data_IF_376779513443
#
_entry.id   IF_376779513443
#
_cell.length_a   1.000
_cell.length_b   1.000
_cell.length_c   1.000
_cell.angle_alpha   90.00
_cell.angle_beta   90.00
_cell.angle_gamma   90.00
#
_symmetry.space_group_name_H-M   'P 1'
#
loop_
_entity.id
_entity.type
_entity.pdbx_description
1 polymer ?
#
# COMPACT_ATOMS: atom_id res chain seq x y z
N UNK A 1 -0.16 -7.90 -36.56
CA UNK A 1 -1.40 -7.40 -36.15
C UNK A 1 -2.03 -8.19 -35.09
N UNK A 2 -1.96 -7.45 -33.90
CA UNK A 2 -2.63 -7.34 -32.64
C UNK A 2 -2.81 -6.42 -31.63
N UNK A 3 -3.58 -5.30 -32.15
CA UNK A 3 -3.92 -4.20 -32.00
C UNK A 3 -4.25 -4.17 -30.18
N UNK A 4 -4.17 -4.04 -28.90
CA UNK A 4 -4.36 -3.72 -27.89
C UNK A 4 -5.91 -2.83 -27.62
N UNK A 5 -6.92 -2.65 -27.83
CA UNK A 5 -7.82 -1.87 -27.60
C UNK A 5 -7.74 -1.22 -26.31
N UNK A 6 -7.31 -0.61 -26.16
CA UNK A 6 -7.86 0.17 -24.57
C UNK A 6 -9.05 1.03 -24.59
N UNK A 7 -10.01 0.62 -23.72
CA UNK A 7 -11.46 1.24 -23.72
C UNK A 7 -11.24 1.80 -22.65
N UNK A 8 -11.49 3.63 -23.35
CA UNK A 8 -11.72 4.86 -23.03
C UNK A 8 -13.16 5.16 -23.29
N UNK A 9 -13.46 5.14 -21.69
CA UNK A 9 -14.84 5.39 -20.91
C UNK A 9 -14.48 7.07 -20.74
N UNK A 10 -15.40 7.47 -21.74
CA UNK A 10 -15.36 8.86 -21.33
C UNK A 10 -16.21 9.58 -20.75
N UNK A 11 -16.35 10.27 -19.41
CA UNK A 11 -16.96 11.02 -18.77
C UNK A 11 -16.95 12.12 -18.91
N UNK A 12 -17.68 12.78 -19.37
CA UNK A 12 -17.75 14.43 -19.64
C UNK A 12 -17.21 15.08 -18.58
N UNK A 13 -16.11 15.46 -17.69
CA UNK A 13 -15.94 16.36 -16.63
C UNK A 13 -16.82 17.52 -16.81
N UNK A 14 -17.61 17.87 -15.63
CA UNK A 14 -17.69 19.02 -15.51
C UNK A 14 -16.75 19.36 -14.11
N UNK A 15 -16.19 20.52 -14.47
CA UNK A 15 -15.23 21.58 -13.63
C UNK A 15 -15.65 21.52 -12.41
N UNK A 16 -15.11 20.48 -11.40
CA UNK A 16 -15.60 20.62 -10.43
C UNK A 16 -15.50 21.98 -9.56
N UNK A 17 -17.06 22.64 -9.07
CA UNK A 17 -16.82 23.98 -8.34
C UNK A 17 -16.30 23.92 -7.11
N UNK A 18 -16.46 24.53 -5.95
CA UNK A 18 -15.97 24.61 -4.90
C UNK A 18 -17.28 24.09 -3.78
N UNK A 19 -18.39 24.05 -4.54
CA UNK A 19 -19.38 23.35 -4.23
C UNK A 19 -19.31 21.87 -4.15
N UNK A 20 -19.06 21.04 -4.87
CA UNK A 20 -18.36 19.92 -5.20
C UNK A 20 -17.60 19.29 -3.99
N UNK A 21 -17.32 20.12 -2.89
CA UNK A 21 -17.16 19.86 -1.54
C UNK A 21 -17.79 20.05 -0.56
N UNK A 22 -18.91 20.36 -0.87
CA UNK A 22 -20.38 20.78 -0.04
C UNK A 22 -20.51 19.24 0.02
N UNK A 23 -20.86 18.20 -0.40
CA UNK A 23 -21.13 16.56 0.02
C UNK A 23 -20.70 15.75 1.21
N UNK A 24 -19.84 15.97 1.47
CA UNK A 24 -18.91 15.57 2.51
C UNK A 24 -19.17 16.30 3.41
N UNK A 25 -19.18 17.77 4.26
CA UNK A 25 -19.88 18.79 5.05
C UNK A 25 -21.10 18.79 5.30
N UNK A 26 -22.02 18.70 3.89
CA UNK A 26 -23.19 18.43 4.42
C UNK A 26 -24.01 17.50 4.51
N UNK A 27 -23.35 16.13 4.41
CA UNK A 27 -23.63 15.11 4.79
C UNK A 27 -23.34 14.57 5.89
N UNK A 28 -22.42 15.26 6.80
CA UNK A 28 -21.77 15.90 8.29
C UNK A 28 -22.97 15.76 9.30
N UNK A 29 -23.67 17.10 8.14
CA UNK A 29 -24.74 17.86 8.74
C UNK A 29 -26.14 17.01 8.90
N UNK A 30 -26.62 16.11 8.06
CA UNK A 30 -27.71 15.55 8.07
C UNK A 30 -27.31 13.97 8.37
N UNK A 31 -26.18 13.56 8.83
CA UNK A 31 -25.92 12.34 9.07
C UNK A 31 -25.17 12.08 10.38
N UNK A 32 -24.99 13.09 10.85
CA UNK A 32 -23.94 13.29 12.12
C UNK A 32 -24.67 12.07 13.07
N UNK A 33 -25.50 11.96 13.86
CA UNK A 33 -26.32 10.99 14.56
C UNK A 33 -25.67 9.52 13.67
N UNK A 34 -25.55 9.27 12.86
CA UNK A 34 -25.27 8.22 12.48
C UNK A 34 -23.39 7.56 12.76
N UNK A 35 -22.63 8.71 12.07
CA UNK A 35 -21.31 9.18 12.24
C UNK A 35 -21.03 9.09 13.87
N UNK A 36 -21.62 9.50 14.52
CA UNK A 36 -21.53 9.79 16.15
C UNK A 36 -21.84 8.07 16.72
N UNK A 37 -22.92 7.61 16.02
CA UNK A 37 -22.90 6.74 16.50
C UNK A 37 -21.91 5.13 16.32
N UNK A 38 -21.31 5.60 15.01
CA UNK A 38 -20.38 4.55 14.30
C UNK A 38 -18.75 4.59 15.29
N UNK A 39 -18.83 5.80 15.35
CA UNK A 39 -17.51 6.32 16.51
C UNK A 39 -17.67 5.58 17.90
N UNK A 40 -19.27 5.55 18.37
CA UNK A 40 -18.93 5.21 19.65
C UNK A 40 -19.45 3.68 19.58
N UNK A 41 -19.68 2.94 18.77
CA UNK A 41 -19.52 1.20 18.13
C UNK A 41 -17.67 1.20 17.97
N UNK A 42 -16.97 1.68 17.74
CA UNK A 42 -15.90 1.46 17.34
C UNK A 42 -15.15 1.62 18.47
N UNK A 43 -15.81 2.86 19.05
CA UNK A 43 -15.15 3.10 20.42
C UNK A 43 -15.39 1.69 21.67
N UNK A 44 -16.19 1.42 21.53
CA UNK A 44 -16.88 0.43 22.52
C UNK A 44 -16.41 -1.32 21.83
N UNK A 45 -15.85 -1.32 20.79
CA UNK A 45 -15.34 -2.65 20.25
C UNK A 45 -13.94 -2.12 20.81
N UNK A 46 -12.93 -1.37 20.72
CA UNK A 46 -11.89 -1.00 20.60
C UNK A 46 -11.62 -0.48 22.21
N UNK A 47 -11.76 0.09 22.61
CA UNK A 47 -11.54 0.24 24.23
C UNK A 47 -11.88 -0.48 25.41
N UNK A 48 -10.99 -1.62 25.79
CA UNK A 48 -11.02 -2.54 26.47
C UNK A 48 -9.82 -3.18 27.30
N UNK A 49 -9.66 -4.15 27.96
CA UNK A 49 -8.45 -4.29 28.78
C UNK A 49 -7.98 -5.75 28.08
N UNK A 50 -8.90 -6.28 27.32
CA UNK A 50 -8.54 -7.45 26.86
C UNK A 50 -7.85 -7.17 25.31
N UNK A 51 -6.58 -7.95 25.13
CA UNK A 51 -6.02 -7.88 24.33
C UNK A 51 -4.65 -6.21 24.53
N UNK A 52 -4.63 -5.58 25.20
CA UNK A 52 -4.06 -4.35 25.54
C UNK A 52 -2.78 -4.41 25.24
N UNK A 53 -1.60 -3.75 24.87
CA UNK A 53 -0.54 -4.21 24.83
C UNK A 53 -0.28 -2.59 25.00
N UNK A 54 1.22 -2.47 25.97
CA UNK A 54 1.74 -1.51 26.84
C UNK A 54 2.66 -1.50 26.30
N UNK A 55 3.57 -0.58 25.87
CA UNK A 55 5.17 -0.17 25.68
C UNK A 55 5.84 1.23 26.13
N UNK A 56 6.51 1.06 27.38
CA UNK A 56 7.15 1.75 27.80
C UNK A 56 8.03 2.71 27.50
N UNK A 57 9.20 3.73 27.82
CA UNK A 57 10.29 3.30 27.09
C UNK A 57 11.19 4.84 27.74
N UNK A 58 11.44 4.46 29.22
CA UNK A 58 12.13 6.04 29.76
C UNK A 58 12.97 5.18 30.78
N UNK A 59 13.78 6.25 31.85
CA UNK A 59 14.43 5.91 32.77
C UNK A 59 13.76 4.56 33.86
N UNK A 60 14.45 4.02 34.51
CA UNK A 60 14.03 3.22 35.53
C UNK A 60 13.02 3.83 36.32
N UNK A 61 13.52 4.64 37.28
CA UNK A 61 12.75 5.67 37.68
C UNK A 61 12.05 6.06 37.75
N UNK A 62 11.53 6.45 36.75
CA UNK A 62 10.50 7.12 35.47
C UNK A 62 9.68 5.96 35.62
N UNK A 63 9.85 4.50 34.94
CA UNK A 63 8.90 3.61 34.56
C UNK A 63 7.96 3.53 36.14
N UNK A 64 9.11 3.24 37.31
CA UNK A 64 8.73 2.66 38.72
C UNK A 64 7.67 4.05 38.98
N UNK A 65 7.82 5.32 38.68
CA UNK A 65 7.23 6.43 38.90
C UNK A 65 5.64 6.27 38.44
N UNK A 66 5.63 5.92 37.00
CA UNK A 66 5.02 5.88 35.96
C UNK A 66 4.03 4.48 36.37
N UNK A 67 4.47 3.29 36.31
CA UNK A 67 3.37 1.83 36.88
C UNK A 67 2.40 2.19 37.54
N UNK A 68 2.08 3.06 38.67
CA UNK A 68 0.73 3.09 39.42
C UNK A 68 -0.26 3.95 38.42
N UNK A 69 0.35 4.76 37.55
CA UNK A 69 -0.98 5.45 36.61
C UNK A 69 -1.36 4.39 35.66
N UNK A 70 -0.62 3.57 35.34
CA UNK A 70 -0.61 2.84 34.05
C UNK A 70 -1.62 1.84 34.54
N UNK A 71 -1.80 0.96 35.72
CA UNK A 71 -2.27 0.05 36.90
C UNK A 71 -3.47 0.81 37.06
N UNK A 72 -4.12 2.18 37.06
CA UNK A 72 -4.86 2.76 37.60
C UNK A 72 -6.14 2.78 36.16
N UNK A 73 -5.34 3.33 35.21
CA UNK A 73 -5.58 4.05 33.81
C UNK A 73 -6.00 2.26 33.09
N UNK A 74 -5.32 1.10 33.47
CA UNK A 74 -5.77 -0.51 32.62
C UNK A 74 -7.13 -0.68 33.68
N UNK A 75 -7.21 -0.08 34.93
CA UNK A 75 -8.51 -0.39 35.69
C UNK A 75 -9.47 0.13 35.61
N UNK A 76 -9.45 1.20 34.81
CA UNK A 76 -10.27 2.00 34.31
C UNK A 76 -10.91 1.46 32.96
N UNK A 77 -10.03 0.80 32.28
CA UNK A 77 -10.58 -0.01 30.83
C UNK A 77 -11.84 -0.95 31.26
N UNK A 78 -12.70 -0.84 30.22
CA UNK A 78 -13.77 -2.14 30.37
C UNK A 78 -12.77 -3.39 30.01
N UNK A 79 -13.12 -4.53 30.98
CA UNK A 79 -12.63 -5.70 31.20
C UNK A 79 -12.55 -6.66 29.06
N UNK A 80 -13.69 -6.53 28.98
CA UNK A 80 -14.10 -6.75 27.35
C UNK A 80 -14.47 -5.73 26.65
N UNK A 81 -15.05 -6.15 25.15
CA UNK A 81 -15.45 -5.19 24.04
C UNK A 81 -17.20 -5.32 24.54
N UNK A 82 -17.68 -4.14 24.78
CA UNK A 82 -19.08 -3.99 24.99
C UNK A 82 -19.83 -4.70 23.86
N UNK A 83 -19.20 -4.30 22.87
CA UNK A 83 -19.71 -5.10 21.08
C UNK A 83 -18.82 -6.31 20.80
N UNK A 84 -19.28 -7.29 21.49
CA UNK A 84 -18.09 -8.52 20.64
C UNK A 84 -18.25 -8.67 19.51
N UNK A 85 -16.91 -8.86 18.65
CA UNK A 85 -16.44 -8.61 17.26
C UNK A 85 -17.12 -10.33 17.09
N UNK A 86 -17.96 -9.60 15.86
CA UNK A 86 -17.97 -11.08 15.27
C UNK A 86 -16.99 -11.75 14.79
N UNK A 87 -16.02 -11.35 14.54
CA UNK A 87 -15.01 -12.45 14.49
C UNK A 87 -13.97 -12.65 15.71
N UNK A 88 -13.96 -14.32 15.51
CA UNK A 88 -13.14 -14.63 16.77
C UNK A 88 -11.58 -14.17 17.38
N UNK A 89 -12.23 -14.22 18.78
CA UNK A 89 -10.81 -13.61 19.32
C UNK A 89 -9.74 -14.24 19.25
N UNK A 90 -8.34 -13.27 18.52
CA UNK A 90 -7.18 -14.54 18.33
C UNK A 90 -6.42 -13.59 19.76
N UNK A 91 -5.85 -14.92 20.38
CA UNK A 91 -4.52 -15.14 20.90
C UNK A 91 -3.35 -14.85 20.40
N UNK A 92 -1.93 -14.29 21.11
CA UNK A 92 -0.85 -14.55 20.90
C UNK A 92 0.03 -16.06 20.81
N UNK A 93 0.18 -16.14 19.25
CA UNK A 93 0.84 -17.46 18.59
C UNK A 93 -0.53 -18.27 17.69
N UNK A 94 -1.41 -17.63 17.37
CA UNK A 94 -2.25 -18.09 16.61
C UNK A 94 -1.59 -17.94 15.26
N UNK A 95 -2.23 -19.08 14.32
CA UNK A 95 -1.69 -18.99 13.11
C UNK A 95 -2.37 -18.17 12.36
N UNK A 96 -1.61 -16.99 11.59
CA UNK A 96 -2.28 -15.78 10.92
C UNK A 96 -2.30 -16.56 9.67
N UNK A 97 -2.79 -17.45 9.70
CA UNK A 97 -3.61 -17.90 7.89
C UNK A 97 -4.75 -18.12 8.08
N UNK A 98 -5.17 -18.64 9.78
CA UNK A 98 -6.33 -18.79 10.44
C UNK A 98 -7.09 -17.64 10.86
N UNK A 99 -6.79 -16.74 10.51
CA UNK A 99 -7.11 -15.33 10.74
C UNK A 99 -8.15 -14.93 9.69
N UNK A 100 -10.03 -14.62 10.10
CA UNK A 100 -10.87 -14.56 9.49
C UNK A 100 -10.48 -13.55 7.80
N UNK A 101 -9.65 -12.68 8.50
CA UNK A 101 -8.82 -11.61 7.89
C UNK A 101 -8.37 -12.42 6.40
N UNK A 102 -7.97 -13.37 6.81
CA UNK A 102 -7.05 -14.41 5.37
C UNK A 102 -7.71 -15.34 4.81
N UNK A 103 -9.43 -15.31 4.68
CA UNK A 103 -10.24 -16.13 4.86
C UNK A 103 -10.53 -15.82 3.00
N UNK A 104 -10.75 -16.53 1.81
CA UNK A 104 -10.84 -16.26 0.87
C UNK A 104 -11.79 -15.60 0.58
N UNK A 105 -12.65 -16.31 1.28
CA UNK A 105 -14.42 -15.07 1.04
C UNK A 105 -13.95 -13.76 1.29
N UNK A 106 -13.84 -13.83 2.50
CA UNK A 106 -13.35 -12.12 3.08
C UNK A 106 -12.85 -10.74 2.31
N UNK A 107 -11.35 -11.78 1.66
CA UNK A 107 -10.33 -11.05 1.29
C UNK A 107 -10.97 -11.39 -0.84
N UNK A 108 -12.20 -11.82 -0.98
CA UNK A 108 -12.39 -11.49 -2.58
C UNK A 108 -13.20 -10.25 -1.99
N UNK A 109 -14.28 -10.10 -0.71
CA UNK A 109 -15.25 -9.07 -0.52
C UNK A 109 -14.50 -7.83 -0.25
N UNK A 110 -13.14 -7.78 0.06
CA UNK A 110 -12.45 -6.34 0.77
C UNK A 110 -11.30 -6.18 -0.42
N UNK A 111 -10.83 -6.95 -1.50
CA UNK A 111 -10.04 -6.64 -2.72
C UNK A 111 -10.89 -6.27 -3.26
N UNK A 112 -10.35 -5.15 -4.21
CA UNK A 112 -10.95 -4.22 -5.54
C UNK A 112 -10.76 -4.82 -6.68
N UNK A 113 -11.30 -4.99 -7.59
CA UNK A 113 -10.91 -5.89 -8.80
C UNK A 113 -9.47 -5.44 -9.39
N UNK A 114 -8.29 -6.39 -9.69
CA UNK A 114 -7.18 -5.93 -10.20
C UNK A 114 -7.65 -5.14 -11.92
N UNK A 115 -7.19 -3.83 -11.97
CA UNK A 115 -7.36 -3.25 -13.14
C UNK A 115 -6.25 -1.85 -13.19
N UNK A 116 -6.26 -1.45 -14.24
CA UNK A 116 -5.42 -0.38 -15.19
C UNK A 116 -6.47 0.71 -14.45
N UNK A 117 -5.98 1.72 -13.65
CA UNK A 117 -6.95 3.00 -12.87
C UNK A 117 -6.89 4.20 -13.45
N UNK A 118 -7.23 5.50 -13.67
CA UNK A 118 -6.98 6.13 -13.50
C UNK A 118 -7.81 7.69 -13.14
N UNK A 119 -6.70 8.02 -12.12
CA UNK A 119 -7.84 9.35 -11.81
C UNK A 119 -7.87 10.82 -11.96
N UNK A 120 -8.99 10.90 -12.91
CA UNK A 120 -9.23 12.71 -13.44
C UNK A 120 -8.68 13.22 -12.69
N UNK A 121 -7.94 13.99 -12.45
CA UNK A 121 -7.92 15.12 -11.48
C UNK A 121 -7.20 16.68 -12.57
N UNK A 122 -7.73 17.82 -12.47
CA UNK A 122 -7.13 18.88 -13.06
C UNK A 122 -5.93 19.48 -12.41
N UNK A 123 -4.85 18.49 -13.10
CA UNK A 123 -3.34 18.93 -12.46
C UNK A 123 -2.51 19.09 -13.94
N UNK A 124 -1.37 19.79 -13.57
CA UNK A 124 -0.05 19.67 -14.99
C UNK A 124 0.58 18.77 -14.67
N UNK A 125 0.34 17.95 -13.86
CA UNK A 125 1.57 16.72 -13.70
C UNK A 125 0.92 15.72 -13.13
N UNK A 126 1.12 14.38 -13.16
CA UNK A 126 1.07 12.91 -13.47
C UNK A 126 1.12 12.86 -11.78
N UNK A 127 0.83 11.29 -11.44
CA UNK A 127 1.15 10.79 -10.24
C UNK A 127 1.13 9.21 -10.42
N UNK A 128 2.31 8.36 -11.29
CA UNK A 128 1.93 7.33 -11.95
C UNK A 128 2.47 6.24 -10.96
N UNK A 129 1.48 5.02 -11.09
CA UNK A 129 1.93 3.96 -10.14
C UNK A 129 1.54 2.63 -10.57
N UNK A 130 2.32 1.30 -10.61
CA UNK A 130 2.87 0.17 -11.41
C UNK A 130 3.41 -0.66 -9.72
N UNK A 131 2.07 -1.75 -9.63
CA UNK A 131 2.38 -2.46 -8.56
C UNK A 131 2.21 -3.80 -8.73
N UNK A 132 2.72 -4.69 -7.91
CA UNK A 132 2.42 -6.14 -8.09
C UNK A 132 3.24 -7.25 -7.18
N UNK A 133 2.56 -8.21 -6.37
CA UNK A 133 2.95 -9.16 -5.89
C UNK A 133 4.02 -9.57 -5.72
N UNK A 134 5.28 -9.71 -5.55
CA UNK A 134 5.98 -10.60 -5.97
C UNK A 134 6.08 -12.06 -5.17
N UNK A 135 5.60 -12.17 -4.46
CA UNK A 135 5.63 -13.43 -3.33
C UNK A 135 4.40 -14.23 -4.35
N UNK A 136 3.64 -14.19 -5.33
CA UNK A 136 2.58 -14.35 -6.12
C UNK A 136 3.03 -15.32 -7.15
N UNK A 137 2.22 -16.57 -7.19
CA UNK A 137 3.07 -16.91 -8.21
C UNK A 137 2.56 -16.09 -9.33
N UNK A 138 3.69 -16.17 -10.66
CA UNK A 138 2.56 -15.51 -12.26
C UNK A 138 1.37 -16.14 -12.24
N UNK A 139 0.38 -15.82 -12.74
CA UNK A 139 -0.92 -16.07 -12.94
C UNK A 139 -1.10 -16.33 -14.54
N UNK A 140 0.11 -15.77 -15.31
CA UNK A 140 0.18 -16.62 -16.97
C UNK A 140 0.78 -17.85 -16.84
N UNK A 141 -0.53 -18.80 -17.39
CA UNK A 141 -0.37 -20.28 -17.64
C UNK A 141 0.18 -20.73 -18.49
N UNK A 142 0.08 -19.52 -19.79
CA UNK A 142 1.16 -20.35 -20.96
C UNK A 142 2.77 -20.22 -20.93
N UNK A 143 2.72 -19.18 -20.01
CA UNK A 143 4.14 -18.55 -19.94
C UNK A 143 5.10 -19.50 -18.64
N UNK A 144 3.54 -19.85 -17.19
CA UNK A 144 4.23 -20.55 -16.31
C UNK A 144 4.83 -22.02 -16.67
N UNK A 145 4.09 -22.53 -18.27
CA UNK A 145 4.93 -24.13 -18.61
C UNK A 145 5.30 -24.39 -19.17
N UNK A 146 6.53 -23.04 -19.43
CA UNK A 146 7.91 -23.09 -20.23
C UNK A 146 8.88 -23.23 -19.17
N UNK A 147 8.84 -22.80 -17.88
CA UNK A 147 9.75 -23.31 -17.37
C UNK A 147 9.62 -23.99 -15.78
N UNK A 148 9.61 -25.12 -15.71
CA UNK A 148 9.02 -25.99 -14.63
C UNK A 148 8.98 -25.07 -13.05
N UNK A 149 7.64 -25.06 -13.31
CA UNK A 149 7.29 -24.90 -11.61
C UNK A 149 8.11 -23.47 -11.31
N UNK A 150 7.64 -22.63 -11.61
CA UNK A 150 7.74 -21.27 -11.12
C UNK A 150 6.78 -20.74 -10.10
N UNK A 151 7.58 -21.18 -7.83
CA UNK A 151 6.93 -20.28 -6.96
C UNK A 151 7.43 -19.11 -6.86
N UNK A 152 6.54 -18.18 -6.74
CA UNK A 152 6.82 -17.00 -6.18
C UNK A 152 8.04 -16.52 -5.28
N UNK A 153 8.69 -15.24 -5.47
CA UNK A 153 9.56 -14.87 -5.02
C UNK A 153 9.95 -14.94 -3.07
N UNK A 154 10.97 -15.86 -3.05
CA UNK A 154 11.60 -16.16 -1.47
C UNK A 154 12.44 -15.31 -1.21
N UNK A 155 11.25 -14.13 0.06
CA UNK A 155 12.04 -13.02 0.53
C UNK A 155 13.96 -13.06 0.73
N UNK A 156 14.32 -12.82 0.19
CA UNK A 156 15.69 -12.37 0.84
C UNK A 156 16.43 -11.00 0.69
N UNK A 157 17.21 -10.75 1.74
CA UNK A 157 17.79 -9.50 2.27
C UNK A 157 18.10 -8.64 0.82
N UNK A 158 18.68 -9.21 -0.14
CA UNK A 158 19.23 -8.52 -1.23
C UNK A 158 18.33 -7.88 -2.15
N UNK A 159 17.25 -8.04 -1.80
CA UNK A 159 16.18 -7.77 -2.65
C UNK A 159 15.94 -6.09 -2.44
N UNK A 160 16.10 -5.96 -0.92
CA UNK A 160 16.49 -4.29 -0.57
C UNK A 160 17.32 -3.52 -0.57
N UNK A 161 18.40 -4.06 -0.83
CA UNK A 161 19.91 -3.87 -1.88
C UNK A 161 19.20 -3.39 -3.48
N UNK A 162 19.22 -4.51 -3.70
CA UNK A 162 18.20 -3.79 -5.11
C UNK A 162 17.05 -3.08 -5.50
N UNK A 163 16.31 -2.69 -4.26
CA UNK A 163 15.43 -1.91 -4.10
C UNK A 163 15.81 -0.75 -4.43
N UNK A 164 17.31 -0.46 -3.32
CA UNK A 164 17.99 0.65 -3.46
C UNK A 164 18.38 1.09 -4.47
N UNK A 165 19.19 0.13 -5.15
CA UNK A 165 20.07 0.04 -6.38
C UNK A 165 18.67 0.89 -7.90
N UNK A 166 17.69 0.19 -7.65
CA UNK A 166 16.56 0.81 -8.84
C UNK A 166 16.65 2.00 -8.53
N UNK A 167 15.78 2.48 -7.40
CA UNK A 167 15.89 4.20 -6.66
C UNK A 167 16.93 5.15 -6.86
N UNK A 168 18.12 4.75 -6.45
CA UNK A 168 19.26 5.42 -6.51
C UNK A 168 20.10 6.01 -8.19
N UNK A 169 19.76 4.96 -9.09
CA UNK A 169 20.23 4.96 -10.18
C UNK A 169 19.01 5.11 -11.63
N UNK A 170 18.41 3.92 -11.60
CA UNK A 170 17.74 3.63 -12.56
C UNK A 170 16.50 4.47 -12.90
N UNK A 171 15.44 4.61 -11.55
CA UNK A 171 14.47 5.22 -11.90
C UNK A 171 14.83 6.99 -11.50
N UNK A 172 16.02 7.18 -10.69
CA UNK A 172 16.30 8.35 -10.84
C UNK A 172 16.74 9.05 -11.67
N UNK A 173 17.78 8.67 -12.85
CA UNK A 173 18.29 8.69 -14.11
C UNK A 173 17.19 8.70 -15.32
N UNK A 174 16.08 7.87 -15.46
CA UNK A 174 15.08 7.82 -16.41
C UNK A 174 13.95 8.69 -15.97
N UNK A 175 13.30 8.50 -14.89
CA UNK A 175 11.87 8.95 -14.62
C UNK A 175 12.52 10.56 -14.11
N UNK A 176 12.90 10.70 -13.23
CA UNK A 176 13.60 12.55 -12.78
C UNK A 176 14.40 12.99 -13.57
N UNK A 177 15.84 12.89 -14.04
CA UNK A 177 16.43 13.51 -14.63
C UNK A 177 16.21 13.63 -16.13
N UNK A 178 15.84 12.76 -16.65
CA UNK A 178 15.64 12.64 -18.31
C UNK A 178 14.05 13.05 -18.76
N UNK A 179 12.98 12.42 -17.46
CA UNK A 179 11.89 12.41 -17.68
C UNK A 179 11.43 13.56 -17.01
N UNK A 180 12.19 14.42 -16.51
CA UNK A 180 11.50 15.70 -15.43
C UNK A 180 10.99 15.65 -14.55
N UNK A 181 10.25 14.63 -13.98
CA UNK A 181 9.44 14.46 -12.99
C UNK A 181 10.06 14.81 -11.88
N UNK A 182 9.69 15.61 -10.72
CA UNK A 182 10.13 15.62 -9.53
C UNK A 182 10.88 14.43 -8.59
N UNK A 183 9.99 13.34 -8.78
CA UNK A 183 10.74 11.67 -8.21
C UNK A 183 10.23 10.77 -9.15
N UNK A 184 11.32 9.58 -8.97
CA UNK A 184 10.38 8.51 -9.69
C UNK A 184 11.34 7.58 -8.32
N UNK A 185 10.70 6.80 -7.60
CA UNK A 185 11.44 5.69 -6.99
C UNK A 185 10.24 4.23 -6.92
N UNK A 186 10.47 3.70 -5.99
CA UNK A 186 10.30 1.80 -5.69
C UNK A 186 10.29 1.61 -4.45
N UNK A 187 9.24 1.02 -3.68
CA UNK A 187 9.17 0.28 -2.55
C UNK A 187 9.10 -0.42 -2.87
N UNK A 188 9.22 -1.49 -1.38
CA UNK A 188 9.15 -2.84 -1.67
C UNK A 188 8.94 -3.33 0.36
N UNK A 189 8.04 -4.22 0.31
CA UNK A 189 7.24 -4.39 1.13
C UNK A 189 7.97 -6.28 1.45
N UNK A 190 8.78 -6.51 2.48
CA UNK A 190 8.56 -7.54 3.36
C UNK A 190 8.02 -8.75 3.65
N UNK A 191 7.07 -7.95 4.52
CA UNK A 191 5.84 -8.76 5.09
C UNK A 191 4.91 -8.65 4.12
N UNK A 192 4.65 -8.40 2.82
CA UNK A 192 3.58 -8.54 1.98
C UNK A 192 3.62 -9.20 0.69
N UNK A 193 5.50 -8.62 0.29
CA UNK A 193 5.44 -8.90 -0.72
C UNK A 193 5.34 -7.66 -2.11
N UNK A 194 4.37 -6.72 -1.62
CA UNK A 194 4.32 -5.71 -2.43
C UNK A 194 5.71 -4.71 -3.13
N UNK A 195 5.48 -4.76 -4.17
CA UNK A 195 6.51 -4.02 -4.95
C UNK A 195 6.03 -3.20 -6.01
N UNK A 196 6.25 -1.90 -5.81
CA UNK A 196 5.59 -0.39 -6.02
C UNK A 196 6.52 0.14 -6.62
N UNK A 197 5.89 1.05 -7.99
CA UNK A 197 6.95 2.06 -8.62
C UNK A 197 6.00 2.65 -8.26
N UNK A 198 6.38 4.48 -7.73
CA UNK A 198 6.03 5.59 -8.36
C UNK A 198 6.78 6.72 -9.05
N UNK A 199 5.87 7.60 -9.75
CA UNK A 199 6.39 8.36 -9.79
C UNK A 199 5.52 9.77 -8.95
N UNK A 200 6.20 11.29 -8.88
CA UNK A 200 6.13 12.24 -8.39
C UNK A 200 6.16 13.70 -8.92
N UNK A 201 4.71 14.62 -9.28
CA UNK A 201 4.75 15.75 -9.52
C UNK A 201 5.57 15.36 -11.53
N UNK A 202 5.58 14.32 -12.28
CA UNK A 202 5.48 13.97 -13.12
C UNK A 202 5.13 14.72 -14.44
N UNK A 203 5.95 15.27 -15.35
CA UNK A 203 5.16 15.36 -16.75
C UNK A 203 4.91 14.30 -17.80
N UNK A 204 4.58 13.02 -17.56
CA UNK A 204 4.60 11.75 -18.54
C UNK A 204 3.57 11.14 -18.04
N UNK A 205 3.23 9.87 -18.73
CA UNK A 205 2.60 8.86 -18.06
C UNK A 205 2.91 7.72 -19.00
N UNK A 206 3.09 8.02 -20.29
CA UNK A 206 3.23 6.14 -21.10
C UNK A 206 5.16 5.90 -20.81
N UNK A 207 5.91 7.46 -21.25
CA UNK A 207 7.22 6.85 -20.61
C UNK A 207 7.64 6.50 -19.61
N UNK A 208 6.86 6.68 -18.61
CA UNK A 208 7.10 6.56 -16.88
C UNK A 208 7.07 4.76 -16.77
N UNK A 209 5.71 4.44 -17.77
CA UNK A 209 4.95 3.06 -17.68
C UNK A 209 6.27 2.61 -18.33
N UNK A 210 6.91 2.49 -19.05
CA UNK A 210 8.13 2.19 -19.89
C UNK A 210 8.91 2.30 -18.97
N UNK A 211 9.70 3.63 -18.52
CA UNK A 211 10.89 3.11 -17.41
C UNK A 211 10.34 1.76 -16.60
N UNK A 212 9.49 2.22 -16.04
CA UNK A 212 9.05 1.04 -14.93
C UNK A 212 9.24 -0.34 -15.62
N UNK A 213 8.70 -0.94 -16.46
CA UNK A 213 9.13 -2.42 -17.47
C UNK A 213 9.87 -2.11 -17.61
N UNK A 214 11.26 -1.42 -18.24
CA UNK A 214 12.38 -1.65 -18.50
C UNK A 214 13.56 -1.73 -17.14
N UNK A 215 12.97 -1.92 -15.74
CA UNK A 215 13.61 -2.29 -15.04
C UNK A 215 14.42 -3.38 -14.83
N UNK A 216 13.79 -4.50 -15.48
CA UNK A 216 14.33 -6.08 -15.27
C UNK A 216 15.83 -6.16 -16.33
N UNK A 217 15.94 -5.29 -17.24
CA UNK A 217 16.97 -5.36 -17.99
C UNK A 217 18.31 -4.30 -17.16
N UNK A 218 17.85 -3.43 -16.74
CA UNK A 218 18.60 -2.67 -16.31
C UNK A 218 19.38 -3.33 -15.43
N UNK A 219 18.63 -4.05 -14.58
CA UNK A 219 19.17 -5.41 -13.71
C UNK A 219 20.26 -6.47 -13.95
N UNK A 220 19.34 -6.90 -15.27
CA UNK A 220 20.83 -7.87 -16.24
C UNK A 220 22.01 -7.39 -16.48
N UNK A 221 21.95 -6.19 -16.50
CA UNK A 221 23.70 -5.43 -16.79
C UNK A 221 22.70 -4.66 -18.58
N UNK A 222 21.70 -5.13 -18.69
CA UNK A 222 21.48 -4.38 -20.49
C UNK A 222 21.02 -3.31 -20.69
N UNK A 223 22.08 -2.58 -20.65
CA UNK A 223 22.37 -0.70 -20.82
C UNK A 223 20.87 -0.06 -21.48
N UNK A 224 20.08 0.24 -21.08
CA UNK A 224 19.54 1.91 -22.02
C UNK A 224 20.22 2.92 -21.38
N UNK A 225 21.40 3.27 -21.97
CA UNK A 225 22.42 4.86 -21.94
C UNK A 225 21.87 5.96 -21.27
N UNK A 226 22.61 6.52 -20.95
CA UNK A 226 22.68 8.31 -20.63
C UNK A 226 23.66 8.76 -19.59
N UNK A 227 24.65 8.51 -20.56
CA UNK A 227 26.22 9.11 -19.90
C UNK A 227 26.77 9.24 -18.42
N UNK A 228 27.79 9.04 -17.83
CA UNK A 228 28.82 9.52 -17.44
C UNK A 228 29.07 8.75 -15.71
N UNK A 229 29.10 7.44 -15.22
CA UNK A 229 29.67 7.06 -14.44
C UNK A 229 30.12 5.70 -14.45
N UNK A 230 31.78 5.87 -14.33
CA UNK A 230 32.48 5.06 -14.16
C UNK A 230 32.27 3.88 -13.06
N UNK A 231 32.32 2.51 -13.14
CA UNK A 231 31.47 1.37 -12.42
C UNK A 231 32.36 1.56 -10.98
N UNK A 232 31.79 1.39 -9.73
CA UNK A 232 32.25 0.68 -8.70
C UNK A 232 32.51 -0.53 -9.13
#
# INVERSE_FOLDING_TARGET
DNTSSISTSTSTSTTPNASDLAPATADAAAGWEGVMKDLHEIRDRLLTRSGVIVNITASEEAIEAAMPHIEGFLKDLPPQPKITPSLKERTHGDDPATSPLSSPKLRAKLLLPRGNEALCVPTQVNYVAKAGNLFEDAEDEEEAKKEGEKKGYKMHGSALVANKLINNTWLWDTVRVQGGAYGGFSSFSPDTGSFVYLSYRDPNLESTLEAYDQTPNFLRGGGGGGTGGKGI
#
